data_IF_981396614525
#
_entry.id   IF_981396614525
#
_cell.length_a   1.000
_cell.length_b   1.000
_cell.length_c   1.000
_cell.angle_alpha   90.00
_cell.angle_beta   90.00
_cell.angle_gamma   90.00
#
_symmetry.space_group_name_H-M   'P 1'
#
loop_
_entity.id
_entity.type
_entity.pdbx_description
1 polymer ?
#
# COMPACT_ATOMS: atom_id res chain seq x y z
N UNK A 1 13.71 4.44 -9.32
CA UNK A 1 13.20 4.29 -8.15
C UNK A 1 11.70 4.39 -7.72
N UNK A 2 11.47 3.59 -7.02
CA UNK A 2 10.19 4.10 -6.39
C UNK A 2 9.51 5.21 -5.95
N UNK A 3 8.67 5.56 -6.33
CA UNK A 3 7.85 6.77 -5.78
C UNK A 3 6.29 6.64 -5.36
N UNK A 4 6.10 7.35 -4.00
CA UNK A 4 4.56 7.65 -3.36
C UNK A 4 4.15 8.90 -3.69
N UNK A 5 2.81 8.84 -4.41
CA UNK A 5 1.76 10.06 -4.29
C UNK A 5 0.46 9.51 -3.83
N UNK A 6 0.45 10.49 -2.21
CA UNK A 6 -1.07 11.30 -1.40
C UNK A 6 -1.67 11.64 -2.10
N UNK A 7 -2.63 10.65 -2.91
CA UNK A 7 -4.23 11.26 -3.97
C UNK A 7 -4.91 11.83 -3.12
N UNK A 8 -4.91 11.28 -1.65
CA UNK A 8 -6.30 11.23 -0.92
C UNK A 8 -5.98 10.97 0.62
N UNK A 9 -5.61 12.00 1.52
CA UNK A 9 -5.46 11.76 3.01
C UNK A 9 -6.88 12.40 3.67
N UNK A 10 -8.07 11.68 4.05
CA UNK A 10 -9.15 11.72 4.80
C UNK A 10 -9.53 11.50 6.08
N UNK A 11 -10.06 11.52 7.04
CA UNK A 11 -10.20 10.84 8.42
C UNK A 11 -10.12 9.37 8.30
N UNK A 12 -10.82 9.15 7.55
CA UNK A 12 -11.17 7.32 7.53
C UNK A 12 -10.49 6.57 6.51
N UNK A 13 -9.80 7.16 5.88
CA UNK A 13 -9.57 6.90 4.44
C UNK A 13 -8.69 7.36 3.49
N UNK A 14 -7.47 6.85 2.87
CA UNK A 14 -6.33 7.09 1.85
C UNK A 14 -6.61 6.51 1.04
N UNK A 15 -5.69 7.01 -0.41
CA UNK A 15 -5.60 7.10 -1.63
C UNK A 15 -4.33 7.35 -1.93
N UNK A 16 -3.78 5.93 -2.24
CA UNK A 16 -1.73 6.08 -2.58
C UNK A 16 -1.36 5.49 -3.57
N UNK A 17 -0.83 6.41 -4.66
CA UNK A 17 -0.65 5.70 -5.69
C UNK A 17 1.04 5.79 -5.43
N UNK A 18 1.87 4.95 -6.10
CA UNK A 18 2.81 4.21 -6.29
C UNK A 18 3.45 3.53 -6.97
N UNK A 19 4.27 4.24 -7.83
CA UNK A 19 4.98 3.60 -9.00
C UNK A 19 6.71 3.99 -9.43
N UNK A 20 6.87 3.32 -10.51
CA UNK A 20 8.60 2.72 -10.92
C UNK A 20 8.60 2.88 -12.14
N UNK A 21 9.89 3.44 -12.64
CA UNK A 21 9.91 3.30 -14.35
C UNK A 21 11.31 2.95 -14.51
N UNK A 22 12.44 2.73 -13.64
CA UNK A 22 13.45 2.17 -13.78
C UNK A 22 13.02 0.56 -14.35
N UNK A 23 14.31 0.46 -15.30
CA UNK A 23 13.83 -1.26 -15.92
C UNK A 23 14.50 -2.45 -14.89
N UNK A 24 14.96 -1.97 -13.75
CA UNK A 24 15.28 -3.32 -12.43
C UNK A 24 14.65 -3.09 -11.58
N UNK A 25 13.46 -2.30 -11.62
CA UNK A 25 12.54 -2.61 -10.47
C UNK A 25 13.26 -1.83 -9.33
N UNK A 26 12.64 -2.00 -8.25
CA UNK A 26 13.00 -1.00 -6.84
C UNK A 26 12.03 -1.73 -5.61
N UNK A 27 12.11 -1.18 -4.39
CA UNK A 27 11.19 -2.01 -3.22
C UNK A 27 11.23 -0.62 -2.51
N UNK A 28 9.77 -0.36 -1.94
CA UNK A 28 9.58 0.58 -1.20
C UNK A 28 8.27 0.63 -0.21
N UNK A 29 8.50 1.42 1.10
CA UNK A 29 7.71 0.67 1.91
C UNK A 29 6.95 1.75 2.46
N UNK A 30 5.63 1.89 2.20
CA UNK A 30 4.57 2.47 2.58
C UNK A 30 4.60 2.71 3.86
N UNK A 31 5.41 3.64 4.51
CA UNK A 31 4.91 3.78 6.65
C UNK A 31 3.59 4.29 6.34
N UNK A 32 2.70 3.66 7.18
CA UNK A 32 0.98 4.01 7.83
C UNK A 32 0.80 5.22 8.81
N UNK A 33 1.95 5.83 9.06
CA UNK A 33 1.88 6.89 9.78
C UNK A 33 2.11 8.52 9.36
N UNK A 34 1.92 7.80 7.92
CA UNK A 34 2.36 9.05 6.82
C UNK A 34 1.13 9.38 5.69
N UNK A 35 -0.24 8.57 6.48
CA UNK A 35 -1.78 8.54 5.81
C UNK A 35 -2.02 9.53 7.04
N UNK A 36 -1.56 10.16 8.17
CA UNK A 36 -2.68 11.51 8.31
C UNK A 36 -2.89 12.26 7.81
N UNK A 37 -3.95 12.48 8.18
CA UNK A 37 -5.04 13.91 7.26
C UNK A 37 -4.78 15.44 8.05
N UNK A 38 -5.06 16.49 7.61
CA UNK A 38 -4.50 17.52 8.92
C UNK A 38 -5.36 17.32 9.99
N UNK A 39 -4.62 18.02 11.15
CA UNK A 39 -4.70 17.98 12.49
C UNK A 39 -5.18 16.53 12.63
N UNK A 40 -4.58 15.30 12.42
CA UNK A 40 -4.90 14.14 12.83
C UNK A 40 -3.42 13.70 13.34
N UNK A 41 -3.43 12.40 14.68
CA UNK A 41 -2.33 12.40 15.31
C UNK A 41 -2.48 10.55 15.05
N UNK A 42 -1.53 9.72 14.68
CA UNK A 42 -1.15 8.58 14.60
C UNK A 42 -0.49 8.12 15.92
N UNK A 43 -1.51 6.88 16.04
CA UNK A 43 -1.11 5.74 17.37
C UNK A 43 -0.46 4.83 16.59
N UNK A 44 0.99 4.26 17.29
CA UNK A 44 1.32 3.00 16.22
C UNK A 44 0.62 2.07 17.04
N UNK A 45 0.40 1.89 18.56
CA UNK A 45 -0.20 0.41 19.03
C UNK A 45 -1.53 0.25 18.87
N UNK A 46 -2.47 0.88 17.95
CA UNK A 46 -3.72 1.06 17.77
C UNK A 46 -3.74 0.85 16.33
N UNK A 47 -2.56 1.56 15.55
CA UNK A 47 -2.75 1.33 13.62
C UNK A 47 -3.89 0.34 13.42
N UNK A 48 -4.54 0.69 12.64
CA UNK A 48 -4.74 -0.54 11.42
C UNK A 48 -5.30 -0.09 10.43
N UNK A 49 -4.58 -0.31 9.22
CA UNK A 49 -5.11 0.30 8.11
C UNK A 49 -5.51 -0.81 6.79
N UNK A 50 -6.65 -1.09 6.30
CA UNK A 50 -6.85 -2.12 5.33
C UNK A 50 -6.89 -1.68 3.92
N UNK A 51 -6.77 -2.76 3.24
CA UNK A 51 -7.18 -2.58 1.58
C UNK A 51 -8.02 -3.07 1.47
N UNK A 52 -9.08 -1.46 0.38
CA UNK A 52 -10.16 -1.70 -0.05
C UNK A 52 -10.52 -2.44 -1.26
N UNK A 53 -9.37 -1.86 -1.76
CA UNK A 53 -8.86 -2.11 -3.52
C UNK A 53 -7.35 -1.80 -3.72
N UNK A 54 -7.22 -2.39 -5.07
CA UNK A 54 -5.69 -2.07 -5.52
C UNK A 54 -6.03 -1.99 -7.13
N UNK A 55 -5.56 -1.28 -7.72
CA UNK A 55 -5.42 -0.97 -8.99
C UNK A 55 -4.05 -1.08 -9.70
N UNK A 56 -3.51 -1.84 -10.63
CA UNK A 56 -2.10 -1.87 -10.99
C UNK A 56 -1.99 -1.76 -12.50
N UNK A 57 -0.93 -1.68 -12.88
CA UNK A 57 -0.47 -1.73 -14.53
C UNK A 57 0.79 -2.10 -14.30
N UNK A 58 1.46 -3.10 -14.72
CA UNK A 58 2.88 -3.64 -14.83
C UNK A 58 3.30 -3.69 -16.17
N UNK A 59 4.88 -3.65 -16.49
CA UNK A 59 5.11 -3.81 -17.98
C UNK A 59 5.22 -5.25 -18.05
N UNK A 60 4.62 -5.50 -19.43
CA UNK A 60 4.93 -7.03 -19.58
C UNK A 60 6.45 -7.65 -19.37
N UNK A 61 6.73 -8.86 -18.87
CA UNK A 61 6.73 -9.57 -18.01
C UNK A 61 7.47 -9.35 -17.11
N UNK A 62 7.38 -8.47 -16.34
CA UNK A 62 7.67 -7.81 -14.87
C UNK A 62 6.26 -8.05 -14.05
N UNK A 63 6.42 -8.36 -12.57
CA UNK A 63 5.45 -7.75 -11.43
C UNK A 63 5.95 -6.97 -10.41
N UNK A 64 4.70 -6.79 -10.26
CA UNK A 64 4.33 -6.20 -8.60
C UNK A 64 4.12 -6.92 -7.46
N UNK A 65 4.68 -7.02 -6.18
CA UNK A 65 4.36 -8.04 -5.16
C UNK A 65 3.94 -6.58 -3.86
N UNK A 66 2.77 -6.97 -3.52
CA UNK A 66 2.54 -6.06 -2.15
C UNK A 66 2.27 -6.96 -1.04
N UNK A 67 2.83 -6.61 0.20
CA UNK A 67 2.96 -7.24 1.18
C UNK A 67 2.40 -6.59 2.36
N UNK A 68 2.39 -6.86 3.21
CA UNK A 68 2.56 -5.97 4.79
C UNK A 68 3.78 -6.54 5.35
N UNK A 69 4.34 -5.36 6.03
CA UNK A 69 5.90 -5.31 6.04
C UNK A 69 5.70 -4.97 7.89
N UNK A 70 6.32 -5.60 8.78
CA UNK A 70 6.38 -5.48 10.89
C UNK A 70 7.55 -4.20 10.26
N UNK A 71 6.49 -2.75 11.28
CA UNK A 71 7.17 -1.93 11.51
C UNK A 71 8.79 -2.06 12.00
N UNK A 72 9.39 -1.32 11.48
CA UNK A 72 10.78 -1.85 11.90
C UNK A 72 11.36 -3.11 12.15
N UNK A 73 10.77 -4.04 11.66
CA UNK A 73 11.23 -5.37 11.34
C UNK A 73 11.50 -5.58 9.74
N UNK A 74 11.75 -6.48 9.10
CA UNK A 74 12.15 -7.38 8.12
C UNK A 74 10.91 -8.43 7.79
N UNK A 75 10.20 -8.99 8.65
CA UNK A 75 8.97 -9.90 7.87
C UNK A 75 7.90 -9.44 7.51
N UNK A 76 7.48 -10.21 6.12
CA UNK A 76 6.75 -9.70 5.30
C UNK A 76 5.74 -10.69 5.03
N UNK A 77 4.31 -10.66 4.77
CA UNK A 77 3.49 -11.02 4.82
C UNK A 77 2.01 -10.64 3.55
N UNK A 78 1.06 -11.16 3.73
CA UNK A 78 0.17 -11.14 3.29
C UNK A 78 0.02 -10.83 1.51
N UNK A 79 1.11 -11.27 1.05
CA UNK A 79 1.32 -11.01 -0.34
C UNK A 79 0.04 -10.67 -1.56
N UNK A 80 0.39 -9.89 -2.21
CA UNK A 80 -0.63 -9.64 -3.39
C UNK A 80 0.62 -9.93 -4.65
N UNK A 81 0.71 -11.00 -5.39
CA UNK A 81 1.26 -10.81 -6.72
C UNK A 81 0.85 -10.52 -7.98
N UNK A 82 1.00 -9.39 -8.60
CA UNK A 82 0.27 -8.80 -9.32
C UNK A 82 1.09 -9.04 -10.94
N UNK A 83 0.53 -8.91 -12.20
CA UNK A 83 1.19 -8.91 -13.33
C UNK A 83 0.27 -8.58 -14.07
N UNK A 84 0.43 -7.95 -15.52
CA UNK A 84 -0.23 -7.14 -16.26
C UNK A 84 -0.69 -5.93 -15.82
N UNK A 85 -2.61 -5.53 -15.83
CA UNK A 85 -2.81 -4.56 -15.28
C UNK A 85 -4.23 -5.58 -15.27
N UNK A 86 -5.20 -4.55 -13.76
CA UNK A 86 -6.13 -5.20 -13.74
C UNK A 86 -6.69 -4.66 -12.03
N UNK A 87 -7.47 -5.09 -11.47
CA UNK A 87 -7.75 -4.33 -10.48
C UNK A 87 -8.58 -5.66 -9.12
N UNK A 88 -8.62 -5.28 -7.78
CA UNK A 88 -9.41 -6.16 -7.28
C UNK A 88 -9.81 -5.12 -6.06
N UNK A 89 -11.73 -5.34 -6.37
CA UNK A 89 -12.56 -4.51 -5.24
C UNK A 89 -13.73 -6.01 -4.44
N UNK A 90 -13.23 -5.62 -3.64
CA UNK A 90 -13.90 -6.59 -2.08
C UNK A 90 -15.21 -6.67 -2.24
N UNK A 91 -15.66 -5.80 -2.94
CA UNK A 91 -17.42 -5.32 -2.73
C UNK A 91 -17.94 -5.49 -1.35
N UNK A 92 -17.09 -4.43 -1.14
CA UNK A 92 -17.46 -3.88 0.90
C UNK A 92 -16.50 -4.75 1.54
N UNK A 93 -16.03 -6.20 1.28
CA UNK A 93 -14.89 -6.48 2.53
C UNK A 93 -13.86 -5.94 2.22
N UNK A 94 -13.09 -5.65 3.14
CA UNK A 94 -11.42 -5.28 3.07
C UNK A 94 -10.70 -6.61 3.34
N UNK A 95 -9.39 -6.30 3.04
CA UNK A 95 -8.24 -6.86 3.16
C UNK A 95 -8.00 -6.52 4.82
N UNK A 96 -7.47 -7.07 5.72
CA UNK A 96 -7.12 -6.70 7.03
C UNK A 96 -6.30 -7.73 8.00
N UNK A 97 -5.12 -8.84 7.27
CA UNK A 97 -4.55 -9.52 7.20
C UNK A 97 -3.58 -8.67 7.69
N UNK A 98 -2.87 -8.87 9.07
CA UNK A 98 -1.73 -7.80 9.08
C UNK A 98 -1.96 -6.29 9.11
N UNK A 99 -3.07 -6.09 9.40
CA UNK A 99 -3.62 -4.61 9.06
C UNK A 99 -2.72 -3.77 9.74
N UNK A 100 -1.84 -3.98 10.95
CA UNK A 100 -1.38 -2.89 12.07
C UNK A 100 0.04 -2.45 11.37
N UNK A 101 1.00 -3.46 10.10
CA UNK A 101 2.14 -3.42 8.83
C UNK A 101 2.33 -2.19 8.67
N UNK A 102 3.41 -1.48 7.96
CA UNK A 102 3.35 -1.12 6.91
C UNK A 102 3.12 -1.71 5.55
N UNK A 103 3.40 -1.38 4.26
CA UNK A 103 2.54 -1.76 3.33
C UNK A 103 4.31 -1.63 2.20
N UNK A 104 4.71 -2.88 2.10
CA UNK A 104 5.56 -2.84 1.31
C UNK A 104 5.34 -2.95 -0.01
N UNK A 105 6.19 -2.54 -0.86
CA UNK A 105 5.72 -2.56 -2.91
C UNK A 105 6.76 -3.23 -3.62
N UNK A 106 6.97 -4.11 -3.65
CA UNK A 106 8.53 -4.67 -4.85
C UNK A 106 7.91 -4.89 -5.92
N UNK A 107 8.83 -4.18 -6.63
CA UNK A 107 8.66 -3.47 -8.45
C UNK A 107 9.64 -4.58 -9.06
N UNK A 108 9.75 -5.25 -9.64
CA UNK A 108 10.52 -6.21 -10.90
C UNK A 108 11.35 -5.00 -11.79
N UNK A 109 10.00 -4.10 -12.09
CA UNK A 109 10.35 -3.58 -13.34
C UNK A 109 9.50 -2.18 -13.12
N UNK A 110 8.94 -1.51 -14.22
CA UNK A 110 7.89 -0.46 -14.61
C UNK A 110 6.97 -0.60 -13.78
N UNK A 111 6.02 -0.26 -14.06
CA UNK A 111 4.55 -0.47 -13.17
C UNK A 111 4.12 0.68 -12.15
N UNK A 112 2.90 0.78 -11.78
CA UNK A 112 2.25 1.02 -10.45
C UNK A 112 0.94 0.61 -9.89
N UNK A 113 0.79 1.00 -9.03
CA UNK A 113 -0.37 0.58 -8.16
C UNK A 113 -0.65 1.64 -7.31
N UNK A 114 -2.46 1.85 -7.30
CA UNK A 114 -3.27 2.20 -6.51
C UNK A 114 -3.62 1.39 -5.49
N UNK A 115 -3.67 1.94 -4.46
CA UNK A 115 -4.15 1.40 -3.32
C UNK A 115 -5.03 2.31 -2.85
N UNK A 116 -6.68 1.52 -2.76
CA UNK A 116 -7.44 2.47 -1.64
C UNK A 116 -7.23 1.74 -0.48
N UNK A 117 -6.83 2.58 0.91
CA UNK A 117 -6.75 2.40 2.09
C UNK A 117 -8.11 2.74 2.87
N UNK A 118 -8.73 2.12 3.97
CA UNK A 118 -8.83 2.46 5.14
C UNK A 118 -8.10 2.41 6.67
N UNK A 119 -9.04 3.24 7.24
CA UNK A 119 -8.10 4.06 8.44
C UNK A 119 -9.45 3.54 9.35
N UNK A 120 -8.40 2.64 9.91
CA UNK A 120 -9.77 2.35 11.09
C UNK A 120 -9.37 1.92 12.51
N UNK A 121 -8.22 2.18 12.47
CA UNK A 121 -7.81 2.56 13.88
C UNK A 121 -6.36 3.24 14.03
N UNK A 122 -6.04 4.04 14.88
CA UNK A 122 -4.73 4.23 15.44
C UNK A 122 -4.56 5.64 14.57
N UNK A 123 -5.79 6.57 14.31
CA UNK A 123 -5.84 8.19 13.92
C UNK A 123 -6.96 8.68 14.41
N UNK A 124 -6.84 10.17 15.10
CA UNK A 124 -7.50 10.83 15.98
C UNK A 124 -7.52 12.22 15.87
#
# INVERSE_FOLDING_TARGET
MASIHYLKRAAGEAVVKIYETGASGDTIELDIANLISDGQTFDANSANVTIKEIFWGVKHNHFVDISRKERGGSNVHGHYYLVNAGSYDYDGFVDDVYSERNIQVDFDGPGHVILKLNKTGGYT
#
